data_IF_962968506917
#
_entry.id   IF_962968506917
#
_cell.length_a   1.000
_cell.length_b   1.000
_cell.length_c   1.000
_cell.angle_alpha   90.00
_cell.angle_beta   90.00
_cell.angle_gamma   90.00
#
_symmetry.space_group_name_H-M   'P 1'
#
loop_
_entity.id
_entity.type
_entity.pdbx_description
1 polymer ?
#
# COMPACT_ATOMS: atom_id res chain seq x y z
N UNK A 1 27.46 -51.52 -30.99
CA UNK A 1 28.69 -51.81 -30.97
C UNK A 1 29.16 -50.46 -30.94
N UNK A 2 29.80 -50.56 -29.98
CA UNK A 2 31.18 -49.36 -29.26
C UNK A 2 32.30 -49.99 -30.04
N UNK A 3 33.17 -49.26 -30.27
CA UNK A 3 34.57 -48.98 -29.31
C UNK A 3 34.85 -47.38 -29.33
N UNK A 4 35.27 -47.53 -27.74
CA UNK A 4 36.73 -47.10 -27.26
C UNK A 4 37.77 -46.60 -28.59
N UNK A 5 38.94 -45.70 -27.54
CA UNK A 5 39.38 -46.22 -26.36
C UNK A 5 40.28 -44.79 -26.85
N UNK A 6 40.77 -43.99 -25.96
CA UNK A 6 42.16 -43.85 -25.03
C UNK A 6 42.78 -42.09 -24.59
N UNK A 7 43.13 -41.89 -23.31
CA UNK A 7 43.88 -42.06 -22.34
C UNK A 7 45.22 -41.86 -23.58
N UNK A 8 46.00 -40.69 -22.78
CA UNK A 8 46.57 -40.34 -21.34
C UNK A 8 47.42 -39.51 -21.50
N UNK A 9 48.38 -38.99 -20.47
CA UNK A 9 48.17 -38.28 -19.05
C UNK A 9 49.37 -36.92 -19.09
N UNK A 10 49.07 -36.90 -17.06
CA UNK A 10 50.13 -35.41 -16.62
C UNK A 10 51.63 -34.70 -17.64
N UNK A 11 51.42 -33.50 -17.39
CA UNK A 11 52.89 -33.33 -16.80
C UNK A 11 53.23 -32.63 -15.94
N UNK A 12 53.93 -33.22 -14.33
CA UNK A 12 53.95 -32.13 -13.56
C UNK A 12 55.64 -31.90 -13.39
N UNK A 13 56.06 -30.95 -12.92
CA UNK A 13 57.69 -30.30 -12.63
C UNK A 13 56.98 -29.60 -11.63
N UNK A 14 57.02 -29.59 -10.45
CA UNK A 14 58.37 -29.58 -8.95
C UNK A 14 58.66 -27.97 -9.50
N UNK A 15 59.36 -27.43 -7.65
CA UNK A 15 59.37 -27.42 -6.15
C UNK A 15 59.36 -25.81 -5.68
N UNK A 16 59.23 -26.03 -4.42
CA UNK A 16 60.38 -26.51 -3.13
C UNK A 16 59.60 -26.14 -1.98
N UNK A 17 59.67 -27.04 -0.66
CA UNK A 17 60.21 -26.55 0.44
C UNK A 17 59.57 -25.42 1.56
N UNK A 18 59.34 -25.65 2.69
CA UNK A 18 59.44 -27.25 3.68
C UNK A 18 58.80 -26.85 5.01
N UNK A 19 58.71 -28.07 5.51
CA UNK A 19 58.96 -28.08 7.10
C UNK A 19 57.47 -27.72 7.38
N UNK A 20 57.06 -28.74 8.71
CA UNK A 20 57.30 -30.17 9.29
C UNK A 20 56.13 -30.12 10.24
N UNK A 21 55.74 -31.23 10.45
CA UNK A 21 55.12 -32.06 11.53
C UNK A 21 53.73 -31.46 12.87
N UNK A 22 52.96 -32.08 12.96
CA UNK A 22 52.42 -32.34 14.43
C UNK A 22 50.88 -32.74 14.19
N UNK A 23 50.90 -34.17 14.54
CA UNK A 23 49.56 -34.73 14.60
C UNK A 23 49.21 -34.69 15.62
N UNK A 24 47.45 -34.77 16.10
CA UNK A 24 46.99 -34.77 17.08
C UNK A 24 46.67 -33.76 18.20
N UNK A 25 45.24 -33.11 18.82
CA UNK A 25 44.76 -33.79 19.98
C UNK A 25 43.54 -33.00 19.81
N UNK A 26 42.32 -33.62 19.80
CA UNK A 26 40.66 -34.09 19.95
C UNK A 26 40.99 -33.43 21.62
N UNK A 27 40.69 -32.52 22.27
CA UNK A 27 39.97 -32.33 23.71
C UNK A 27 38.87 -31.36 23.46
N UNK A 28 37.92 -31.72 22.97
CA UNK A 28 36.57 -30.79 23.85
C UNK A 28 37.00 -29.65 24.31
N UNK A 29 36.43 -28.59 24.50
CA UNK A 29 36.31 -27.43 25.47
C UNK A 29 34.40 -26.78 24.62
N UNK A 30 33.26 -27.03 25.12
CA UNK A 30 32.49 -27.10 24.80
C UNK A 30 31.80 -26.21 26.08
N UNK A 31 31.85 -25.01 25.70
CA UNK A 31 30.83 -23.83 26.86
C UNK A 31 30.90 -22.31 26.77
N UNK A 32 30.29 -21.67 25.96
CA UNK A 32 29.83 -20.53 25.83
C UNK A 32 30.49 -20.08 24.74
N UNK A 33 29.50 -19.53 23.78
CA UNK A 33 29.92 -18.98 22.74
C UNK A 33 29.02 -18.34 21.95
N UNK A 34 27.53 -19.44 21.57
CA UNK A 34 26.48 -18.56 20.37
C UNK A 34 25.52 -17.38 20.53
N UNK A 35 25.69 -16.57 21.88
CA UNK A 35 24.76 -15.56 21.72
C UNK A 35 25.47 -14.16 21.42
N UNK A 36 27.03 -14.20 21.01
CA UNK A 36 27.85 -13.08 20.82
C UNK A 36 27.57 -12.86 18.97
N UNK A 37 27.19 -13.62 18.23
CA UNK A 37 27.36 -13.52 16.69
C UNK A 37 26.13 -12.93 16.33
N UNK A 38 24.81 -13.19 16.63
CA UNK A 38 23.34 -12.85 16.41
C UNK A 38 23.49 -11.20 17.23
N UNK A 39 23.60 -10.34 18.12
CA UNK A 39 23.70 -9.15 18.95
C UNK A 39 24.80 -8.63 18.12
N UNK A 40 26.66 -9.04 17.75
CA UNK A 40 26.79 -7.99 16.74
C UNK A 40 26.57 -7.85 15.28
N UNK A 41 26.09 -8.75 14.87
CA UNK A 41 25.62 -8.92 13.26
C UNK A 41 24.14 -8.17 13.55
N UNK A 42 23.46 -7.93 14.65
CA UNK A 42 22.31 -6.64 15.07
C UNK A 42 22.57 -5.54 14.53
N UNK A 43 23.85 -5.39 15.36
CA UNK A 43 24.85 -3.90 15.84
C UNK A 43 25.59 -3.35 14.59
N UNK A 44 25.89 -4.33 13.42
CA UNK A 44 26.24 -4.51 12.43
C UNK A 44 25.14 -3.80 11.46
N UNK A 45 23.82 -4.48 11.10
CA UNK A 45 22.73 -3.86 10.12
C UNK A 45 21.91 -2.78 11.08
N UNK A 46 21.89 -2.30 12.12
CA UNK A 46 21.20 -1.28 12.74
C UNK A 46 22.40 0.05 12.55
N UNK A 47 23.34 0.13 12.19
CA UNK A 47 24.69 1.12 11.80
C UNK A 47 24.27 1.75 10.51
N UNK A 48 23.64 3.27 11.00
CA UNK A 48 23.28 3.78 10.55
C UNK A 48 23.49 4.14 8.71
N UNK A 49 23.02 3.97 8.07
CA UNK A 49 23.70 4.23 6.60
C UNK A 49 22.63 4.34 5.94
N UNK A 50 22.92 5.33 4.76
CA UNK A 50 21.56 6.26 4.41
C UNK A 50 21.35 5.53 2.69
N UNK A 51 22.28 4.24 2.48
CA UNK A 51 21.81 3.56 1.76
C UNK A 51 20.71 2.59 1.82
N UNK A 52 19.89 2.73 0.46
CA UNK A 52 18.33 2.26 0.39
C UNK A 52 18.64 0.85 0.71
N UNK A 53 19.56 -0.05 0.30
CA UNK A 53 19.71 -1.05 0.10
C UNK A 53 20.06 -1.83 1.93
N UNK A 54 20.14 -0.71 2.24
CA UNK A 54 20.56 -1.01 4.08
C UNK A 54 19.37 -0.93 4.96
N UNK A 55 18.52 -2.14 5.56
CA UNK A 55 17.46 -1.50 6.39
C UNK A 55 16.95 -0.50 7.10
N UNK A 56 18.02 0.28 7.68
CA UNK A 56 18.11 1.48 8.10
C UNK A 56 17.73 2.90 7.28
N UNK A 57 18.66 2.73 6.04
CA UNK A 57 18.61 3.46 5.17
C UNK A 57 17.15 3.87 4.34
N UNK A 58 16.57 1.91 3.95
CA UNK A 58 15.24 1.91 3.53
C UNK A 58 14.35 2.05 4.21
N UNK A 59 14.05 2.15 5.99
CA UNK A 59 12.95 2.30 6.96
C UNK A 59 13.73 3.94 6.89
N UNK A 60 14.63 4.68 6.65
CA UNK A 60 14.13 6.19 6.57
C UNK A 60 13.59 6.76 5.38
N UNK A 61 13.78 6.24 4.16
CA UNK A 61 12.89 6.65 2.94
C UNK A 61 11.45 6.37 3.25
N UNK A 62 11.43 5.03 3.53
CA UNK A 62 9.95 4.90 3.83
C UNK A 62 9.05 5.88 4.84
N UNK A 63 10.21 6.05 5.87
CA UNK A 63 9.53 6.95 6.90
C UNK A 63 9.05 8.21 6.12
N UNK A 64 10.03 8.76 5.39
CA UNK A 64 10.08 10.42 5.06
C UNK A 64 9.14 10.23 3.62
N UNK A 65 8.51 9.04 2.99
CA UNK A 65 7.60 8.56 1.94
C UNK A 65 6.65 8.90 2.63
N UNK A 66 6.43 8.18 3.76
CA UNK A 66 4.95 8.47 4.79
C UNK A 66 4.58 9.91 5.32
N UNK A 67 5.43 10.67 5.83
CA UNK A 67 5.63 11.72 6.35
C UNK A 67 4.96 12.68 5.74
N UNK A 68 5.36 12.94 4.18
CA UNK A 68 4.68 13.85 3.68
C UNK A 68 3.23 13.53 3.20
N UNK A 69 2.46 12.51 2.82
CA UNK A 69 1.11 12.64 3.04
C UNK A 69 0.86 13.28 4.25
N UNK A 70 0.65 12.30 5.51
CA UNK A 70 0.29 12.55 6.81
C UNK A 70 0.46 14.14 6.97
N UNK A 71 1.75 14.81 6.97
CA UNK A 71 1.64 16.03 7.41
C UNK A 71 0.89 16.73 6.03
N UNK A 72 0.51 16.84 5.25
CA UNK A 72 -0.20 17.34 4.09
C UNK A 72 -1.98 17.22 4.83
N UNK A 73 -2.12 16.14 5.04
CA UNK A 73 -3.40 15.98 5.32
C UNK A 73 -3.88 16.60 6.78
N UNK A 74 -2.82 16.39 7.75
CA UNK A 74 -2.47 17.45 8.81
C UNK A 74 -3.21 18.83 8.50
N UNK A 75 -1.91 19.47 7.52
CA UNK A 75 -2.11 20.87 6.88
C UNK A 75 -3.67 21.02 6.92
N UNK A 76 -3.99 20.33 5.73
CA UNK A 76 -5.18 20.54 4.95
C UNK A 76 -6.49 20.92 5.71
N UNK A 77 -6.23 20.14 7.44
CA UNK A 77 -7.41 20.13 8.37
C UNK A 77 -7.40 21.72 9.10
N UNK A 78 -5.82 21.72 9.29
CA UNK A 78 -6.06 23.11 9.67
C UNK A 78 -6.22 24.41 9.01
N UNK A 79 -5.76 24.35 7.64
CA UNK A 79 -6.60 25.43 6.81
C UNK A 79 -8.06 25.10 7.04
N UNK A 80 -8.69 24.34 6.51
CA UNK A 80 -10.42 23.94 6.64
C UNK A 80 -10.87 24.55 8.30
N UNK A 81 -10.45 24.33 9.43
CA UNK A 81 -10.47 24.98 10.68
C UNK A 81 -10.05 26.22 10.88
N UNK A 82 -9.03 27.26 9.87
CA UNK A 82 -9.21 28.58 10.16
C UNK A 82 -10.05 29.07 9.16
N UNK A 83 -11.12 28.26 8.13
CA UNK A 83 -11.92 28.94 7.79
C UNK A 83 -13.45 28.92 8.10
N UNK A 84 -13.51 27.35 8.89
CA UNK A 84 -15.07 27.11 10.20
C UNK A 84 -14.42 26.20 10.85
N UNK A 85 -14.06 26.98 12.27
CA UNK A 85 -13.76 25.90 13.19
C UNK A 85 -14.98 24.58 13.45
N UNK A 86 -15.79 25.20 13.27
CA UNK A 86 -17.23 24.22 13.28
C UNK A 86 -17.62 23.26 12.22
N UNK A 87 -16.69 23.39 10.44
CA UNK A 87 -17.01 22.91 9.79
C UNK A 87 -15.70 21.31 9.74
N UNK A 88 -14.85 21.33 10.30
CA UNK A 88 -13.81 20.40 10.79
C UNK A 88 -14.26 19.21 10.54
N UNK A 89 -15.60 18.65 11.59
CA UNK A 89 -15.88 17.84 11.42
C UNK A 89 -16.57 17.07 10.86
N UNK A 90 -17.34 17.78 9.42
CA UNK A 90 -17.53 17.67 8.28
C UNK A 90 -16.31 17.20 7.07
N UNK A 91 -15.14 17.37 7.69
CA UNK A 91 -14.16 17.19 6.68
C UNK A 91 -14.38 15.40 6.84
N UNK A 92 -14.34 15.60 8.21
CA UNK A 92 -14.37 13.42 8.54
C UNK A 92 -15.03 12.73 7.77
N UNK A 93 -16.27 13.41 7.15
CA UNK A 93 -17.15 12.81 6.10
C UNK A 93 -16.30 12.06 5.33
N UNK A 94 -15.49 12.98 4.66
CA UNK A 94 -14.66 12.77 3.35
C UNK A 94 -13.85 11.21 3.90
N UNK A 95 -13.63 11.31 4.72
CA UNK A 95 -12.54 10.00 5.16
C UNK A 95 -13.55 8.97 5.19
N UNK A 96 -14.72 9.01 5.79
CA UNK A 96 -16.20 8.14 5.81
C UNK A 96 -16.15 7.66 4.54
N UNK A 97 -16.36 8.75 3.93
CA UNK A 97 -16.91 7.94 2.23
C UNK A 97 -15.93 7.03 1.52
N UNK A 98 -14.78 7.76 1.61
CA UNK A 98 -13.62 6.57 1.70
C UNK A 98 -13.29 5.58 2.12
N UNK A 99 -13.65 4.89 3.31
CA UNK A 99 -13.74 3.64 4.04
C UNK A 99 -14.75 2.70 3.65
N UNK A 100 -15.83 3.40 3.19
CA UNK A 100 -16.89 2.34 2.17
C UNK A 100 -16.33 2.16 0.52
N UNK A 101 -15.74 3.47 -0.09
CA UNK A 101 -14.88 3.10 -1.13
C UNK A 101 -13.61 2.01 -1.00
N UNK A 102 -12.72 1.90 0.23
CA UNK A 102 -11.87 0.74 0.70
C UNK A 102 -12.13 -0.37 0.67
N UNK A 103 -14.14 -0.76 0.94
CA UNK A 103 -14.13 -2.40 0.24
C UNK A 103 -14.98 -2.49 -1.00
N UNK A 104 -14.86 -1.66 -1.44
CA UNK A 104 -14.87 -1.98 -2.97
C UNK A 104 -13.62 -2.41 -3.47
N UNK A 105 -12.84 -1.10 -2.80
CA UNK A 105 -11.54 -0.78 -3.71
C UNK A 105 -10.13 -2.45 -3.15
N UNK A 106 -10.65 -3.06 -1.83
CA UNK A 106 -9.67 -4.18 -1.60
C UNK A 106 -10.73 -5.80 -1.90
N UNK A 107 -12.00 -5.65 -2.71
CA UNK A 107 -12.33 -6.41 -3.62
C UNK A 107 -11.74 -6.97 -4.80
N UNK A 108 -12.28 -6.68 -5.52
CA UNK A 108 -11.82 -7.13 -6.85
C UNK A 108 -10.25 -6.87 -7.01
N UNK A 109 -9.98 -5.58 -7.00
CA UNK A 109 -8.66 -5.39 -7.09
C UNK A 109 -7.45 -5.60 -6.52
N UNK A 110 -7.90 -6.79 -5.14
CA UNK A 110 -6.70 -6.96 -4.34
C UNK A 110 -6.14 -8.34 -5.09
N UNK A 111 -7.67 -9.13 -5.93
CA UNK A 111 -7.36 -10.72 -6.33
C UNK A 111 -6.69 -9.77 -8.16
N UNK A 112 -6.13 -8.57 -8.35
CA UNK A 112 -5.35 -8.80 -9.41
C UNK A 112 -4.04 -9.35 -9.37
N UNK A 113 -3.12 -9.26 -8.26
CA UNK A 113 -2.00 -9.77 -8.04
C UNK A 113 -1.66 -11.30 -7.78
N UNK A 114 -3.02 -11.75 -7.83
CA UNK A 114 -3.27 -13.51 -7.46
C UNK A 114 -3.66 -14.27 -9.36
N UNK A 115 -4.34 -13.40 -9.93
CA UNK A 115 -5.24 -13.22 -11.28
C UNK A 115 -4.34 -12.79 -12.55
N UNK A 116 -3.64 -11.46 -12.47
CA UNK A 116 -3.09 -11.12 -13.54
C UNK A 116 -1.57 -10.95 -13.17
N UNK A 117 -1.29 -11.05 -11.79
CA UNK A 117 0.28 -11.69 -11.38
C UNK A 117 0.92 -12.49 -12.07
N UNK A 118 0.18 -13.66 -12.22
CA UNK A 118 0.10 -14.76 -12.81
C UNK A 118 0.85 -15.06 -14.32
N UNK A 119 2.11 -15.50 -13.97
CA UNK A 119 3.40 -15.21 -15.17
C UNK A 119 2.79 -16.40 -16.18
N UNK A 120 2.66 -17.56 -15.22
CA UNK A 120 3.28 -18.61 -15.53
C UNK A 120 1.92 -19.81 -16.25
N UNK A 121 0.88 -19.45 -15.88
CA UNK A 121 -0.47 -20.13 -16.61
C UNK A 121 -1.23 -18.90 -17.18
N UNK A 122 -1.00 -17.51 -17.67
CA UNK A 122 -1.74 -16.49 -19.01
C UNK A 122 -0.68 -16.08 -19.44
N UNK A 123 -1.03 -15.49 -20.66
CA UNK A 123 -0.31 -14.86 -21.35
C UNK A 123 -0.09 -13.40 -21.23
N UNK A 124 0.16 -12.33 -22.02
CA UNK A 124 0.75 -11.20 -21.49
C UNK A 124 -0.70 -10.13 -22.09
N UNK A 125 -1.33 -10.97 -23.09
CA UNK A 125 -2.63 -10.36 -23.62
C UNK A 125 -4.14 -10.87 -23.08
N UNK A 126 -4.09 -11.80 -22.45
CA UNK A 126 -4.76 -12.59 -21.87
C UNK A 126 -5.09 -11.44 -20.18
N UNK A 127 -3.61 -11.37 -19.82
CA UNK A 127 -3.54 -10.41 -18.42
C UNK A 127 -4.02 -8.70 -18.56
N UNK A 128 -3.27 -8.48 -19.84
CA UNK A 128 -4.13 -6.85 -19.96
C UNK A 128 -5.42 -7.03 -20.21
N UNK A 129 -6.73 -7.87 -20.81
CA UNK A 129 -7.52 -8.26 -20.99
C UNK A 129 -8.63 -8.17 -19.73
N UNK A 130 -7.85 -9.09 -18.34
CA UNK A 130 -8.32 -9.36 -17.31
C UNK A 130 -8.03 -7.49 -16.35
N UNK A 131 -6.60 -7.04 -17.00
CA UNK A 131 -7.29 -5.60 -16.60
C UNK A 131 -7.82 -4.68 -17.01
N UNK A 132 -8.30 -4.45 -18.33
CA UNK A 132 -9.26 -3.69 -19.03
C UNK A 132 -10.24 -4.20 -18.14
N UNK A 133 -10.85 -5.40 -17.81
CA UNK A 133 -12.05 -5.69 -17.07
C UNK A 133 -12.10 -5.14 -16.23
N UNK A 134 -11.19 -5.25 -15.15
CA UNK A 134 -11.22 -5.20 -13.65
C UNK A 134 -11.34 -3.36 -13.93
N UNK A 135 -10.34 -2.82 -14.63
CA UNK A 135 -11.03 -1.30 -14.66
C UNK A 135 -12.54 -1.09 -14.86
N UNK A 136 -13.13 -1.51 -15.92
CA UNK A 136 -14.32 -1.71 -16.21
C UNK A 136 -15.14 -1.56 -15.55
N UNK A 137 -15.17 -2.60 -14.39
CA UNK A 137 -16.01 -3.46 -13.76
C UNK A 137 -16.02 -2.54 -12.25
N UNK A 138 -14.99 -2.41 -11.81
CA UNK A 138 -14.56 -1.08 -10.72
C UNK A 138 -14.77 0.12 -10.72
N UNK A 139 -15.05 0.64 -11.83
CA UNK A 139 -15.26 2.10 -12.44
C UNK A 139 -16.95 1.93 -12.35
N UNK A 140 -17.60 1.34 -13.18
CA UNK A 140 -18.96 0.69 -13.13
C UNK A 140 -19.33 1.04 -11.46
N UNK A 141 -19.06 0.20 -10.78
CA UNK A 141 -18.73 0.12 -9.34
C UNK A 141 -18.81 1.14 -8.44
N UNK A 142 -17.87 1.66 -8.16
CA UNK A 142 -17.26 3.07 -8.02
C UNK A 142 -18.33 4.28 -8.18
N UNK A 143 -19.02 4.57 -9.56
CA UNK A 143 -19.76 4.98 -10.02
C UNK A 143 -21.41 4.52 -9.34
N UNK A 144 -21.69 4.06 -9.51
CA UNK A 144 -23.09 3.24 -8.98
C UNK A 144 -22.93 3.68 -7.37
N UNK A 145 -21.83 3.57 -6.68
CA UNK A 145 -21.80 3.81 -5.30
C UNK A 145 -21.74 5.50 -5.04
N UNK A 146 -21.03 6.13 -5.54
CA UNK A 146 -21.50 7.27 -5.61
C UNK A 146 -22.54 7.84 -5.64
N UNK A 147 -23.26 7.57 -6.28
CA UNK A 147 -24.91 8.06 -7.08
C UNK A 147 -25.48 7.66 -5.81
N UNK A 148 -25.18 6.47 -4.82
CA UNK A 148 -25.99 6.14 -3.96
C UNK A 148 -25.83 7.22 -3.02
N UNK A 149 -24.22 7.63 -2.71
CA UNK A 149 -23.85 8.81 -1.87
C UNK A 149 -24.34 9.77 -2.88
N UNK A 150 -25.12 10.17 -3.27
CA UNK A 150 -25.55 11.77 -3.93
C UNK A 150 -27.11 11.75 -3.43
N UNK A 151 -27.87 10.17 -3.82
CA UNK A 151 -29.27 9.88 -3.45
C UNK A 151 -29.29 10.14 -1.71
N UNK A 152 -28.32 9.14 -1.55
CA UNK A 152 -28.34 8.74 0.50
C UNK A 152 -27.35 9.80 1.10
N UNK A 153 -27.46 11.54 0.50
CA UNK A 153 -26.66 11.94 1.45
C UNK A 153 -26.83 12.52 2.73
N UNK A 154 -28.21 12.68 2.94
CA UNK A 154 -28.99 13.37 3.76
C UNK A 154 -28.79 12.07 4.84
N UNK A 155 -29.47 10.68 4.50
CA UNK A 155 -29.09 9.86 5.26
C UNK A 155 -27.75 9.17 5.80
N UNK A 156 -26.58 9.54 4.98
CA UNK A 156 -25.30 9.75 5.35
C UNK A 156 -24.95 10.79 6.26
N UNK A 157 -25.20 11.45 6.16
CA UNK A 157 -25.26 12.93 6.78
C UNK A 157 -25.66 12.44 8.14
N UNK A 158 -26.73 12.41 8.63
CA UNK A 158 -27.72 11.49 9.86
C UNK A 158 -26.83 10.88 10.42
N UNK A 159 -26.26 9.80 10.17
CA UNK A 159 -25.11 9.02 10.94
C UNK A 159 -24.09 9.55 10.76
N UNK A 160 -23.74 10.20 10.53
CA UNK A 160 -21.51 10.78 10.60
C UNK A 160 -21.53 11.88 10.39
N UNK A 161 -22.34 13.06 10.60
CA UNK A 161 -22.45 14.08 11.15
C UNK A 161 -22.97 14.94 12.40
N UNK A 162 -22.46 15.48 13.26
CA UNK A 162 -23.42 16.32 14.37
C UNK A 162 -24.51 16.80 14.15
N UNK A 163 -25.53 17.08 14.55
CA UNK A 163 -26.81 17.81 14.44
C UNK A 163 -26.83 19.16 13.66
N UNK A 164 -25.48 19.91 14.59
CA UNK A 164 -25.28 21.27 14.27
C UNK A 164 -24.85 21.79 13.01
N UNK A 165 -24.43 20.70 12.11
CA UNK A 165 -23.59 21.19 11.16
C UNK A 165 -24.28 20.44 9.54
N UNK A 166 -25.14 19.59 10.33
CA UNK A 166 -25.68 18.57 9.38
C UNK A 166 -26.67 19.38 7.88
N UNK A 167 -27.29 20.17 8.18
CA UNK A 167 -27.68 20.35 6.49
C UNK A 167 -26.70 20.98 5.48
N UNK A 168 -26.00 22.04 6.11
CA UNK A 168 -24.51 22.36 5.66
C UNK A 168 -24.01 21.23 5.02
N UNK A 169 -23.45 20.29 5.44
CA UNK A 169 -22.55 19.20 5.48
C UNK A 169 -23.29 18.40 4.12
N UNK A 170 -25.02 18.53 3.91
CA UNK A 170 -25.25 17.24 2.72
C UNK A 170 -24.76 18.31 1.29
N UNK A 171 -24.82 19.41 1.15
CA UNK A 171 -23.88 19.63 -0.02
C UNK A 171 -22.73 19.44 -0.17
N UNK A 172 -21.83 19.43 1.24
CA UNK A 172 -20.29 18.55 0.87
C UNK A 172 -19.96 17.18 0.63
N UNK A 173 -20.90 16.30 1.30
CA UNK A 173 -21.23 14.94 1.06
C UNK A 173 -21.29 14.73 -0.87
N UNK A 174 -22.39 15.39 -1.40
CA UNK A 174 -22.35 15.46 -2.92
C UNK A 174 -21.42 15.79 -3.22
N UNK A 175 -20.49 16.50 -3.03
CA UNK A 175 -19.27 17.08 -4.08
C UNK A 175 -18.47 15.40 -3.65
N UNK A 176 -18.22 15.57 -2.35
CA UNK A 176 -17.05 14.17 -2.22
C UNK A 176 -17.75 13.21 -2.93
N UNK A 177 -19.07 12.80 -2.58
CA UNK A 177 -19.62 11.64 -3.18
C UNK A 177 -18.61 10.75 -4.28
N UNK A 178 -18.18 11.51 -5.42
CA UNK A 178 -17.61 11.24 -6.69
C UNK A 178 -15.80 10.75 -6.31
N UNK A 179 -15.58 10.75 -5.15
CA UNK A 179 -14.12 10.67 -4.63
C UNK A 179 -14.39 9.34 -4.49
N UNK A 180 -15.52 8.15 -4.35
CA UNK A 180 -15.11 7.02 -4.76
C UNK A 180 -15.41 6.57 -6.17
N UNK A 181 -15.91 6.73 -6.62
CA UNK A 181 -15.59 6.94 -7.87
C UNK A 181 -14.05 6.80 -8.75
N UNK A 182 -13.56 8.15 -8.29
CA UNK A 182 -12.21 8.36 -8.52
C UNK A 182 -11.39 7.37 -7.86
N UNK A 183 -11.50 7.44 -6.61
CA UNK A 183 -10.74 5.95 -5.73
C UNK A 183 -10.75 4.47 -6.40
N UNK A 184 -12.37 3.98 -6.68
CA UNK A 184 -12.22 3.15 -7.41
C UNK A 184 -11.30 2.65 -8.94
N UNK A 185 -11.77 3.87 -9.61
CA UNK A 185 -10.27 3.96 -10.81
C UNK A 185 -9.10 4.12 -10.20
N UNK A 186 -8.73 4.70 -9.39
CA UNK A 186 -7.27 4.90 -9.11
C UNK A 186 -6.83 3.43 -8.80
N UNK A 187 -7.52 3.03 -7.86
CA UNK A 187 -7.19 1.96 -7.07
C UNK A 187 -7.10 0.38 -8.09
N UNK A 188 -8.20 0.21 -8.93
CA UNK A 188 -8.21 -0.53 -10.06
C UNK A 188 -6.86 -0.44 -10.76
N UNK A 189 -6.63 0.86 -12.11
CA UNK A 189 -5.55 1.06 -12.16
C UNK A 189 -4.40 0.85 -11.53
N UNK A 190 -3.66 1.30 -10.25
CA UNK A 190 -2.68 1.19 -9.69
C UNK A 190 -2.54 -0.43 -9.75
N UNK A 191 -3.27 -1.14 -9.26
CA UNK A 191 -3.28 -2.83 -8.61
C UNK A 191 -3.38 -3.12 -9.53
N UNK A 192 -3.83 -3.11 -10.98
CA UNK A 192 -3.63 -3.97 -12.02
C UNK A 192 -2.46 -3.65 -13.09
N UNK A 193 -1.93 -2.13 -13.47
CA UNK A 193 -0.78 -2.44 -13.62
C UNK A 193 0.69 -2.55 -12.56
N UNK A 194 0.86 -2.40 -11.32
CA UNK A 194 1.32 -3.18 -10.66
C UNK A 194 1.64 -4.83 -11.05
N UNK A 195 0.57 -5.38 -10.86
CA UNK A 195 0.48 -6.64 -10.93
C UNK A 195 0.69 -7.01 -12.97
N UNK A 196 0.73 -5.94 -13.68
CA UNK A 196 1.01 -6.23 -15.32
C UNK A 196 2.91 -5.84 -15.31
N UNK A 197 3.42 -5.57 -14.13
CA UNK A 197 4.71 -5.25 -14.94
C UNK A 197 5.05 -3.69 -14.92
N UNK A 198 4.04 -2.69 -14.61
CA UNK A 198 4.22 -1.35 -15.08
C UNK A 198 4.18 -0.90 -13.70
N UNK A 199 5.23 -0.40 -13.19
CA UNK A 199 5.04 0.52 -12.03
C UNK A 199 5.11 1.71 -12.75
N UNK A 200 5.86 2.34 -13.67
CA UNK A 200 5.63 3.65 -14.13
C UNK A 200 4.30 4.15 -13.90
N UNK A 201 3.20 3.88 -14.31
CA UNK A 201 1.70 4.05 -14.23
C UNK A 201 1.26 4.60 -12.72
N UNK A 202 1.60 3.66 -11.60
CA UNK A 202 1.41 4.33 -10.52
C UNK A 202 1.94 5.35 -9.94
N UNK A 203 3.47 5.31 -10.56
CA UNK A 203 4.17 6.59 -9.80
C UNK A 203 3.85 7.79 -10.69
N UNK A 204 3.22 8.16 -12.40
CA UNK A 204 2.36 9.09 -13.14
C UNK A 204 1.58 9.35 -11.71
N UNK A 205 1.09 8.45 -11.48
CA UNK A 205 -0.88 8.70 -10.84
C UNK A 205 -0.53 9.72 -9.62
N UNK A 206 0.49 9.07 -8.69
CA UNK A 206 0.98 9.46 -7.42
C UNK A 206 1.76 10.95 -7.77
N UNK A 207 2.59 10.87 -8.58
CA UNK A 207 3.04 12.55 -8.28
C UNK A 207 2.02 13.72 -9.12
N UNK A 208 1.04 13.30 -10.12
CA UNK A 208 0.31 14.29 -10.71
C UNK A 208 -1.17 14.73 -9.16
N UNK A 209 -1.04 13.66 -8.61
CA UNK A 209 -1.93 13.34 -7.54
C UNK A 209 -1.23 14.10 -6.43
N UNK A 210 -0.13 14.37 -6.10
CA UNK A 210 0.88 15.35 -5.00
C UNK A 210 0.96 16.80 -5.74
N UNK A 211 1.32 16.96 -6.75
CA UNK A 211 1.74 17.99 -7.28
C UNK A 211 0.68 18.62 -7.46
N UNK A 212 -0.52 18.36 -8.18
CA UNK A 212 -1.78 19.49 -8.28
C UNK A 212 -2.77 19.41 -7.29
N UNK A 213 -2.43 18.40 -6.15
CA UNK A 213 -3.70 18.65 -4.41
C UNK A 213 -2.28 20.25 -3.86
N UNK A 214 -1.36 19.71 -4.05
CA UNK A 214 -0.25 21.01 -2.82
C UNK A 214 -0.17 22.09 -3.19
N UNK A 215 -0.65 22.23 -5.01
CA UNK A 215 -0.21 23.48 -5.77
C UNK A 215 -1.67 23.98 -5.60
N UNK A 216 -2.70 23.22 -6.21
CA UNK A 216 -4.36 23.75 -5.83
C UNK A 216 -4.50 24.08 -4.29
N UNK A 217 -4.39 23.41 -3.39
CA UNK A 217 -5.00 23.83 -1.79
C UNK A 217 -3.78 24.61 -1.54
N UNK A 218 -2.79 25.27 -2.08
CA UNK A 218 -1.84 26.26 -1.40
C UNK A 218 -2.40 27.71 -2.03
N UNK A 219 -3.09 27.18 -3.64
CA UNK A 219 -3.15 28.67 -4.43
C UNK A 219 -4.59 29.09 -3.50
N UNK A 220 -5.50 28.36 -3.81
CA UNK A 220 -7.38 28.70 -3.21
C UNK A 220 -7.66 28.38 -1.81
N UNK A 221 -7.22 27.75 -0.75
CA UNK A 221 -7.64 27.19 0.56
C UNK A 221 -6.70 28.12 1.84
N UNK A 222 -5.35 27.62 1.34
CA UNK A 222 -3.95 28.16 2.16
C UNK A 222 -4.31 29.89 2.67
N UNK A 223 -3.91 29.88 4.16
CA UNK A 223 -3.60 31.46 4.70
C UNK A 223 -3.33 32.38 3.18
N UNK A 224 -2.41 32.03 2.20
CA UNK A 224 -1.49 32.97 1.58
C UNK A 224 -2.25 33.09 0.11
N UNK A 225 -3.42 32.21 0.42
CA UNK A 225 -4.33 32.30 -1.17
C UNK A 225 -4.09 33.37 -2.09
N UNK A 226 -4.60 33.15 -3.79
CA UNK A 226 -4.71 34.26 -4.67
C UNK A 226 -6.01 35.62 -3.74
N UNK A 227 -5.54 36.75 -3.82
CA UNK A 227 -6.50 37.53 -3.21
C UNK A 227 -7.90 38.30 -4.09
N UNK A 228 -8.87 37.68 -3.67
CA UNK A 228 -10.40 37.93 -4.51
C UNK A 228 -11.47 36.70 -4.06
N UNK A 229 -10.87 35.51 -3.76
CA UNK A 229 -11.68 34.38 -3.50
C UNK A 229 -11.98 34.03 -2.05
N UNK A 230 -12.88 33.92 -1.63
CA UNK A 230 -12.94 33.93 0.01
C UNK A 230 -13.38 31.88 0.24
N UNK A 231 -12.64 31.51 1.20
CA UNK A 231 -12.23 29.72 1.16
C UNK A 231 -13.39 29.43 1.69
N UNK A 232 -13.93 28.16 1.22
CA UNK A 232 -15.01 27.51 1.48
C UNK A 232 -15.13 25.71 1.79
N UNK A 233 -15.57 25.29 3.00
CA UNK A 233 -15.13 23.75 3.16
C UNK A 233 -15.60 23.14 1.85
N UNK A 234 -16.91 23.38 0.92
CA UNK A 234 -17.50 23.03 -0.44
C UNK A 234 -15.98 23.13 -1.44
N UNK A 235 -15.85 24.39 -1.77
CA UNK A 235 -14.04 24.44 -2.65
C UNK A 235 -13.14 23.02 -2.18
N UNK A 236 -12.61 23.53 -0.79
CA UNK A 236 -11.51 21.87 -0.35
C UNK A 236 -12.29 20.67 -0.84
N UNK A 237 -13.14 20.54 -0.83
CA UNK A 237 -13.97 19.16 -1.17
C UNK A 237 -13.90 19.04 -3.02
N UNK A 238 -14.66 19.95 -3.60
CA UNK A 238 -14.06 20.33 -4.95
C UNK A 238 -12.71 19.93 -5.69
N UNK A 239 -11.75 20.80 -5.12
CA UNK A 239 -10.27 20.60 -5.38
C UNK A 239 -10.25 19.18 -4.92
N UNK A 240 -9.78 18.94 -4.12
CA UNK A 240 -9.76 17.38 -4.19
C UNK A 240 -10.44 16.18 -4.75
N UNK A 241 -11.62 16.25 -5.20
CA UNK A 241 -12.41 15.72 -6.15
C UNK A 241 -11.75 15.84 -7.28
N UNK A 242 -11.78 16.92 -7.84
CA UNK A 242 -11.35 17.43 -9.18
C UNK A 242 -9.53 17.01 -9.71
N UNK A 243 -8.69 17.21 -8.70
CA UNK A 243 -7.09 16.50 -8.28
C UNK A 243 -7.21 15.04 -8.32
N UNK A 244 -8.31 14.45 -7.59
CA UNK A 244 -8.43 13.18 -7.48
C UNK A 244 -9.21 12.12 -8.88
N UNK A 245 -9.87 13.19 -9.85
CA UNK A 245 -10.26 12.52 -11.08
C UNK A 245 -9.23 12.68 -12.03
N UNK A 246 -8.40 13.87 -11.78
CA UNK A 246 -7.60 14.22 -13.31
C UNK A 246 -6.47 13.21 -12.94
N UNK A 247 -5.51 12.87 -11.47
CA UNK A 247 -4.86 11.61 -11.35
C UNK A 247 -5.36 10.41 -12.05
N UNK A 248 -6.40 9.98 -11.53
CA UNK A 248 -6.93 8.80 -11.93
C UNK A 248 -6.82 8.35 -13.44
N UNK A 249 -7.73 9.22 -14.31
CA UNK A 249 -7.71 9.52 -15.84
C UNK A 249 -6.68 9.81 -16.38
N UNK A 250 -5.84 11.11 -15.66
CA UNK A 250 -4.10 10.82 -16.88
C UNK A 250 -3.12 9.45 -16.19
N UNK A 251 -3.40 8.63 -15.36
CA UNK A 251 -3.12 7.15 -15.00
C UNK A 251 -3.90 5.85 -16.35
N UNK A 252 -4.81 6.29 -16.00
CA UNK A 252 -5.99 5.95 -17.39
C UNK A 252 -5.09 5.64 -18.76
N UNK A 253 -5.44 7.00 -18.72
CA UNK A 253 -5.07 7.28 -19.83
C UNK A 253 -3.45 6.58 -20.61
N UNK A 254 -2.67 6.94 -19.62
CA UNK A 254 -0.93 6.78 -19.93
C UNK A 254 -0.87 4.72 -20.14
N UNK A 255 -1.70 4.44 -19.77
CA UNK A 255 -2.03 3.10 -19.24
C UNK A 255 -2.64 2.59 -20.70
N UNK A 256 -3.46 2.95 -20.80
CA UNK A 256 -4.46 2.89 -22.63
C UNK A 256 -2.91 2.96 -23.13
N UNK A 257 -2.63 4.39 -23.20
CA UNK A 257 -1.70 4.50 -24.46
C UNK A 257 -0.20 3.82 -24.51
N UNK A 258 0.13 3.22 -23.39
CA UNK A 258 1.28 2.52 -23.41
C UNK A 258 1.37 1.10 -23.65
N UNK A 259 -0.24 0.58 -23.38
CA UNK A 259 -0.69 -0.27 -23.65
C UNK A 259 -1.18 -1.04 -25.31
N UNK A 260 -1.94 0.00 -26.14
CA UNK A 260 -2.58 -0.18 -26.91
C UNK A 260 -1.53 0.48 -28.81
N UNK A 261 -0.84 1.46 -28.22
CA UNK A 261 0.05 2.43 -29.57
C UNK A 261 1.43 1.50 -29.42
N UNK A 262 1.93 1.21 -28.09
CA UNK A 262 3.62 0.69 -28.11
C UNK A 262 3.42 -0.78 -28.90
N UNK A 263 2.53 -1.51 -29.20
CA UNK A 263 2.55 -2.65 -29.92
C UNK A 263 1.98 -2.90 -31.35
N UNK A 264 1.47 -1.68 -31.57
CA UNK A 264 1.06 -1.65 -33.21
C UNK A 264 2.03 -1.46 -33.86
N UNK A 265 3.75 -1.67 -33.17
CA UNK A 265 4.98 -1.81 -34.20
C UNK A 265 4.95 -3.44 -33.95
N UNK A 266 4.69 -4.27 -33.19
CA UNK A 266 5.37 -5.44 -32.86
C UNK A 266 4.05 -6.87 -33.05
N UNK A 267 3.00 -6.06 -33.15
CA UNK A 267 2.43 -7.22 -33.83
C UNK A 267 1.85 -6.82 -35.18
N UNK A 268 2.71 -6.88 -36.07
CA UNK A 268 2.31 -7.23 -37.38
C UNK A 268 2.79 -8.62 -37.75
N UNK A 269 3.48 -9.83 -36.96
CA UNK A 269 4.11 -11.10 -36.30
C UNK A 269 3.51 -12.62 -36.79
N UNK A 270 2.11 -12.19 -35.71
CA UNK A 270 1.63 -13.63 -35.51
C UNK A 270 -0.17 -13.62 -35.49
N UNK A 271 -0.39 -14.48 -35.97
CA UNK A 271 -2.30 -14.63 -35.30
C UNK A 271 -2.48 -14.89 -34.36
N UNK A 272 -3.46 -14.65 -33.87
CA UNK A 272 -4.69 -15.06 -32.78
C UNK A 272 -5.21 -14.13 -32.26
N UNK A 273 -6.96 -14.50 -32.40
CA UNK A 273 -8.00 -13.67 -32.36
C UNK A 273 -8.17 -13.52 -30.82
N UNK A 274 -7.41 -13.08 -30.28
CA UNK A 274 -7.48 -12.32 -28.85
C UNK A 274 -8.16 -11.33 -28.33
N UNK A 275 -9.53 -10.93 -27.91
CA UNK A 275 -9.84 -9.90 -28.16
C UNK A 275 -8.98 -9.15 -27.10
N UNK A 276 -8.53 -7.83 -27.07
CA UNK A 276 -8.33 -7.24 -26.11
C UNK A 276 -9.71 -6.46 -25.01
N UNK A 277 -10.70 -6.97 -25.60
CA UNK A 277 -12.11 -6.46 -24.69
C UNK A 277 -12.38 -6.74 -23.53
N UNK A 278 -13.09 -5.76 -22.67
CA UNK A 278 -13.27 -6.48 -21.34
C UNK A 278 -14.05 -7.52 -21.57
N UNK A 279 -14.29 -8.57 -20.89
CA UNK A 279 -15.32 -9.96 -20.81
C UNK A 279 -15.66 -10.61 -19.64
N UNK A 280 -16.79 -10.66 -19.89
CA UNK A 280 -17.49 -10.89 -19.00
C UNK A 280 -16.98 -12.74 -17.84
N UNK A 281 -16.61 -13.58 -18.44
CA UNK A 281 -15.51 -14.57 -18.39
C UNK A 281 -14.17 -14.18 -17.30
N UNK A 282 -13.78 -13.43 -18.10
CA UNK A 282 -12.49 -12.66 -17.17
C UNK A 282 -13.14 -11.79 -15.93
N UNK A 283 -13.64 -11.39 -15.73
CA UNK A 283 -14.88 -10.76 -14.37
C UNK A 283 -14.86 -12.07 -13.71
N UNK A 284 -15.60 -14.00 -14.14
CA UNK A 284 -15.79 -14.62 -13.19
C UNK A 284 -14.76 -15.12 -12.31
N UNK A 285 -13.42 -15.06 -13.33
CA UNK A 285 -12.26 -15.28 -12.85
C UNK A 285 -11.70 -14.76 -11.60
N UNK A 286 -11.58 -13.53 -11.84
CA UNK A 286 -11.77 -12.36 -10.30
C UNK A 286 -12.93 -12.48 -9.76
N UNK A 287 -14.08 -13.07 -9.57
CA UNK A 287 -14.63 -12.48 -8.60
C UNK A 287 -14.80 -13.73 -7.77
N UNK A 288 -13.94 -14.96 -7.90
CA UNK A 288 -14.30 -15.76 -6.47
C UNK A 288 -12.85 -15.28 -5.72
N UNK A 289 -11.34 -15.21 -6.18
CA UNK A 289 -10.97 -14.50 -5.10
C UNK A 289 -11.39 -13.15 -4.29
N UNK A 290 -11.63 -12.05 -5.21
CA UNK A 290 -12.20 -10.88 -5.20
C UNK A 290 -13.19 -10.85 -4.03
N UNK A 291 -14.27 -11.47 -3.48
CA UNK A 291 -15.23 -12.06 -2.98
C UNK A 291 -14.74 -11.98 -1.30
N UNK A 292 -13.54 -12.66 -0.86
CA UNK A 292 -13.44 -12.98 0.02
C UNK A 292 -12.50 -11.63 0.43
N UNK A 293 -11.84 -11.04 -0.12
CA UNK A 293 -11.77 -10.05 0.00
C UNK A 293 -12.27 -8.92 0.12
N UNK A 294 -12.95 -8.73 -0.47
CA UNK A 294 -14.74 -7.94 -0.01
C UNK A 294 -15.11 -8.34 1.30
N UNK A 295 -15.23 -9.41 1.36
CA UNK A 295 -16.34 -9.80 2.56
C UNK A 295 -15.54 -9.40 3.82
N UNK A 296 -14.19 -9.64 3.68
CA UNK A 296 -13.33 -9.09 5.24
C UNK A 296 -13.27 -8.32 5.01
N UNK A 297 -12.66 -7.06 4.26
CA UNK A 297 -12.74 -5.71 4.36
C UNK A 297 -14.27 -4.97 4.67
N UNK A 298 -15.65 -5.64 3.73
CA UNK A 298 -16.91 -5.40 3.77
C UNK A 298 -17.34 -5.39 5.77
N UNK A 299 -16.57 -6.12 6.47
CA UNK A 299 -16.72 -6.78 8.00
C UNK A 299 -15.89 -6.01 8.63
N UNK A 300 -14.63 -5.52 8.37
CA UNK A 300 -13.36 -4.57 8.70
C UNK A 300 -13.91 -2.77 8.98
N UNK A 301 -14.69 -2.42 7.71
CA UNK A 301 -14.91 -1.82 7.75
C UNK A 301 -16.74 -0.89 8.34
N UNK A 302 -17.27 -2.35 7.99
CA UNK A 302 -18.51 -1.67 8.98
C UNK A 302 -18.33 -2.09 10.57
N UNK A 303 -17.70 -2.32 11.17
CA UNK A 303 -17.24 -2.65 12.59
C UNK A 303 -16.41 -0.74 12.70
N UNK A 304 -16.10 -0.70 11.83
CA UNK A 304 -15.10 0.66 12.05
C UNK A 304 -16.18 1.76 12.08
N UNK A 305 -17.04 1.68 10.89
CA UNK A 305 -18.06 3.05 10.76
C UNK A 305 -19.34 2.74 11.73
N UNK A 306 -19.52 1.50 11.97
CA UNK A 306 -20.58 1.52 13.27
C UNK A 306 -19.66 2.30 14.89
N UNK A 307 -18.55 1.88 15.03
CA UNK A 307 -17.87 2.75 15.87
C UNK A 307 -17.99 3.95 15.92
N UNK A 308 -17.62 4.70 14.76
CA UNK A 308 -17.71 6.09 14.32
C UNK A 308 -19.36 6.83 14.38
N UNK A 309 -20.06 6.03 14.09
CA UNK A 309 -21.70 6.27 14.22
C UNK A 309 -21.86 6.73 15.32
N UNK A 310 -21.38 5.40 16.70
CA UNK A 310 -21.67 5.65 17.98
C UNK A 310 -20.97 6.81 18.76
N UNK A 311 -19.67 6.83 18.49
CA UNK A 311 -18.95 7.91 18.53
C UNK A 311 -19.65 9.85 18.35
N UNK A 312 -19.96 9.81 16.95
CA UNK A 312 -20.89 10.84 16.55
C UNK A 312 -22.03 11.22 17.17
N UNK A 313 -23.03 10.35 17.62
CA UNK A 313 -24.24 10.12 18.16
C UNK A 313 -24.26 10.72 19.77
N UNK A 314 -22.86 11.21 20.52
CA UNK A 314 -22.26 11.63 21.48
C UNK A 314 -22.60 12.91 21.57
N UNK A 315 -22.64 13.41 20.18
CA UNK A 315 -22.56 14.41 20.01
C UNK A 315 -21.19 15.26 19.49
N UNK A 316 -21.41 16.27 19.09
CA UNK A 316 -20.29 17.50 18.84
C UNK A 316 -18.89 17.54 19.23
N UNK A 317 -18.39 17.65 20.68
CA UNK A 317 -17.35 17.46 21.32
C UNK A 317 -16.76 16.37 21.03
N UNK A 318 -17.10 14.69 21.02
CA UNK A 318 -16.81 14.00 21.13
C UNK A 318 -16.36 13.42 20.04
N UNK A 319 -17.43 13.92 18.38
CA UNK A 319 -17.59 13.84 17.52
C UNK A 319 -15.93 14.49 16.56
N UNK A 320 -15.56 16.09 17.47
CA UNK A 320 -14.29 16.41 17.23
C UNK A 320 -13.22 15.68 17.93
N UNK A 321 -13.01 15.45 19.15
CA UNK A 321 -12.32 14.72 20.11
C UNK A 321 -11.68 13.61 19.41
N UNK A 322 -12.93 12.53 18.54
CA UNK A 322 -12.61 11.72 17.53
C UNK A 322 -11.64 12.32 16.32
N UNK A 323 -12.30 13.39 15.71
CA UNK A 323 -11.30 13.58 14.49
C UNK A 323 -10.05 14.18 14.82
N UNK A 324 -9.60 14.87 16.11
CA UNK A 324 -8.21 14.83 16.56
C UNK A 324 -7.49 13.63 16.42
N UNK A 325 -7.92 12.80 17.12
CA UNK A 325 -7.73 11.38 17.78
C UNK A 325 -7.06 10.58 16.70
N UNK A 326 -7.84 10.28 15.69
CA UNK A 326 -7.75 9.91 14.17
C UNK A 326 -6.53 10.64 13.52
N UNK A 327 -6.69 12.15 13.48
CA UNK A 327 -5.58 12.31 12.58
C UNK A 327 -4.33 12.61 13.51
N UNK A 328 -3.86 12.23 15.01
CA UNK A 328 -2.77 11.76 15.33
C UNK A 328 -2.56 10.47 15.31
N UNK A 329 -3.31 9.53 15.45
CA UNK A 329 -3.09 8.14 14.52
C UNK A 329 -2.72 7.98 13.41
N UNK A 330 -3.00 8.49 12.79
CA UNK A 330 -2.73 8.02 11.38
C UNK A 330 -2.01 8.98 10.98
N UNK A 331 -1.89 10.09 11.37
CA UNK A 331 -0.38 11.42 10.80
C UNK A 331 0.83 11.18 11.81
N UNK A 332 0.84 10.69 12.81
CA UNK A 332 2.07 10.42 13.77
C UNK A 332 2.16 9.04 14.24
N UNK A 333 1.41 8.66 14.56
CA UNK A 333 1.77 6.86 14.88
C UNK A 333 1.66 5.85 14.23
N UNK A 334 0.62 5.87 13.14
CA UNK A 334 0.67 5.17 12.12
C UNK A 334 1.99 4.90 11.16
N UNK A 335 2.44 6.71 10.49
CA UNK A 335 3.59 6.83 9.76
C UNK A 335 5.11 6.10 9.82
N UNK A 336 5.30 5.56 11.43
CA UNK A 336 6.43 4.72 11.42
C UNK A 336 6.38 3.40 11.61
N UNK A 337 4.84 3.16 11.99
CA UNK A 337 4.27 1.65 11.92
C UNK A 337 4.25 0.91 10.41
N UNK A 338 3.53 2.03 9.50
CA UNK A 338 3.63 1.54 8.26
C UNK A 338 4.91 1.81 7.68
N UNK A 339 5.79 2.44 7.92
CA UNK A 339 7.25 2.62 7.00
C UNK A 339 7.91 1.15 8.01
N UNK A 340 7.77 0.78 9.30
CA UNK A 340 8.37 -0.48 9.60
C UNK A 340 8.16 -1.58 8.99
N UNK A 341 6.58 -1.47 8.79
CA UNK A 341 6.28 -2.91 8.10
C UNK A 341 6.25 -2.75 6.68
N UNK A 342 6.20 -1.70 5.87
CA UNK A 342 6.58 -2.11 4.18
C UNK A 342 8.06 -1.83 4.53
N UNK A 343 9.50 -1.48 5.21
CA UNK A 343 10.44 -2.16 5.17
C UNK A 343 10.48 -3.52 5.54
N UNK A 344 10.11 -4.00 6.62
CA UNK A 344 10.11 -5.19 6.99
C UNK A 344 9.89 -6.37 6.16
N UNK A 345 8.57 -5.77 5.32
CA UNK A 345 8.20 -6.83 3.96
C UNK A 345 8.86 -6.96 2.75
N UNK A 346 9.85 -5.55 2.33
CA UNK A 346 10.94 -5.58 1.67
C UNK A 346 11.62 -6.90 2.04
N UNK A 347 12.68 -6.61 3.27
CA UNK A 347 13.61 -7.29 3.62
C UNK A 347 13.66 -8.92 3.50
N UNK A 348 12.59 -9.23 4.60
CA UNK A 348 12.18 -10.63 4.37
C UNK A 348 11.79 -11.08 3.22
N UNK A 349 11.08 -10.33 2.08
CA UNK A 349 10.73 -10.72 0.82
C UNK A 349 12.58 -11.07 0.18
N UNK A 350 12.72 -10.23 0.35
CA UNK A 350 14.43 -10.17 -0.29
C UNK A 350 15.22 -11.40 0.08
N UNK A 351 15.08 -11.85 1.64
CA UNK A 351 15.77 -12.74 2.44
C UNK A 351 15.25 -14.30 1.64
N UNK A 352 13.67 -14.18 1.32
CA UNK A 352 12.95 -15.51 1.10
C UNK A 352 13.31 -16.39 0.10
N UNK A 353 13.29 -14.62 -0.93
CA UNK A 353 13.73 -14.67 -2.54
C UNK A 353 15.11 -15.45 -2.68
N UNK A 354 16.00 -14.98 -1.82
CA UNK A 354 17.48 -15.50 -2.58
C UNK A 354 17.45 -16.75 -1.25
N UNK A 355 16.88 -17.51 -0.80
CA UNK A 355 16.50 -18.57 -0.33
C UNK A 355 15.87 -19.48 -1.40
N UNK A 356 15.39 -19.24 -1.60
CA UNK A 356 14.57 -20.00 -3.05
C UNK A 356 15.15 -20.40 -4.29
N UNK A 357 16.00 -19.06 -4.46
CA UNK A 357 17.33 -19.16 -5.73
C UNK A 357 18.23 -19.58 -5.55
N UNK A 358 19.10 -20.02 -4.34
CA UNK A 358 20.05 -21.14 -4.11
C UNK A 358 19.26 -21.89 -4.04
N UNK A 359 18.54 -22.69 -4.25
CA UNK A 359 18.17 -24.40 -4.55
C UNK A 359 18.71 -25.29 -3.79
N UNK A 360 18.57 -24.77 -2.13
CA UNK A 360 17.95 -25.50 -0.66
C UNK A 360 16.69 -26.09 -0.59
N UNK A 361 16.60 -27.07 -0.85
CA UNK A 361 15.22 -28.00 -0.36
C UNK A 361 15.05 -27.83 0.75
N UNK A 362 13.64 -27.05 0.71
CA UNK A 362 13.44 -26.73 2.23
C UNK A 362 12.57 -27.91 2.51
N UNK A 363 13.47 -28.73 3.35
CA UNK A 363 12.61 -29.48 4.52
C UNK A 363 12.54 -28.36 5.53
N UNK A 364 10.73 -28.62 5.59
CA UNK A 364 9.93 -28.33 6.33
C UNK A 364 10.38 -28.27 8.15
N UNK A 365 11.53 -27.07 8.22
CA UNK A 365 11.93 -26.85 9.32
C UNK A 365 10.49 -26.59 10.18
N UNK A 366 10.39 -26.92 11.32
CA UNK A 366 9.11 -26.53 11.91
C UNK A 366 8.63 -24.79 11.94
N UNK A 367 7.47 -24.34 11.61
CA UNK A 367 7.43 -23.22 11.58
C UNK A 367 8.21 -22.18 12.56
N UNK A 368 8.28 -21.42 12.65
CA UNK A 368 8.87 -19.97 13.92
C UNK A 368 8.04 -19.80 14.76
N UNK A 369 7.24 -21.04 15.68
CA UNK A 369 6.88 -20.77 16.69
C UNK A 369 7.23 -20.08 17.49
N UNK A 370 7.28 -18.93 17.72
CA UNK A 370 8.04 -17.74 18.84
C UNK A 370 7.31 -18.45 19.80
N UNK A 371 8.10 -18.91 20.66
CA UNK A 371 7.74 -19.62 21.77
C UNK A 371 7.30 -18.63 22.87
N UNK A 372 5.99 -18.63 23.48
CA UNK A 372 5.30 -18.09 24.26
C UNK A 372 5.80 -17.37 25.63
N UNK A 373 7.01 -18.15 25.97
CA UNK A 373 8.25 -17.86 26.65
C UNK A 373 9.18 -16.54 26.79
N UNK A 374 9.44 -16.49 24.91
CA UNK A 374 9.82 -15.49 24.48
C UNK A 374 9.44 -14.29 24.03
N UNK A 375 7.84 -14.24 23.88
CA UNK A 375 7.15 -13.07 24.08
C UNK A 375 6.83 -12.88 25.68
N UNK A 376 7.06 -13.75 26.85
CA UNK A 376 6.97 -13.39 28.06
C UNK A 376 7.70 -12.61 28.38
N UNK A 377 9.29 -12.94 28.13
CA UNK A 377 10.79 -12.54 28.28
C UNK A 377 10.46 -10.85 27.64
N UNK A 378 10.09 -10.60 26.48
CA UNK A 378 10.32 -9.70 25.85
C UNK A 378 9.30 -8.38 26.60
N UNK A 379 8.01 -9.08 27.08
CA UNK A 379 7.34 -8.34 28.44
C UNK A 379 7.84 -7.44 29.79
N UNK A 380 8.64 -8.62 30.29
CA UNK A 380 9.14 -8.02 31.37
C UNK A 380 10.26 -7.24 31.07
N UNK A 381 10.99 -7.67 30.13
CA UNK A 381 11.80 -6.21 29.73
C UNK A 381 11.32 -4.89 29.68
N UNK A 382 10.05 -4.81 29.09
CA UNK A 382 9.51 -3.82 28.43
C UNK A 382 8.76 -3.05 29.81
N UNK A 383 8.34 -4.23 30.68
CA UNK A 383 7.87 -3.50 32.26
C UNK A 383 9.15 -2.91 32.75
N UNK A 384 10.24 -3.58 32.98
CA UNK A 384 11.48 -3.28 33.95
C UNK A 384 11.78 -1.65 33.00
N UNK A 385 12.01 -1.79 31.52
CA UNK A 385 12.25 -0.45 30.83
C UNK A 385 11.09 0.87 31.24
N UNK A 386 9.77 0.81 31.53
CA UNK A 386 8.84 1.39 32.15
C UNK A 386 8.99 1.71 33.22
N UNK A 387 9.40 0.72 34.27
CA UNK A 387 9.66 1.35 35.64
C UNK A 387 10.95 1.73 35.93
N UNK A 388 11.74 1.94 34.81
CA UNK A 388 13.15 2.78 35.11
C UNK A 388 13.13 3.80 34.19
N UNK A 389 11.31 4.47 34.03
CA UNK A 389 11.17 5.80 33.65
C UNK A 389 10.11 6.68 34.24
N UNK A 390 10.20 5.87 35.89
CA UNK A 390 9.33 6.79 36.85
C UNK A 390 10.17 6.87 37.15
#
# INVERSE_FOLDING_TARGET
MLPAKSGDPLHVVHSSDGSLNGHSDVLRDSATGDEAPIKKQIWADLKPSIHRNAYSGALLFNLCAFALPALYATLSKLWVANIDSSMVVTTDTYTYIGVVAEVLNEGLPRAAYLIIGDQSNRTYQERVQLTYTLILFQSILGFIMSLGFVGGASTFAQGFVPVKVRDVSVTYIRISAFSAFSSAVEYAVNTSTRALDKPDVPLVISSIKFAVNIILDFMLISTFHIGGITPTVNMQAGISLACNLTSAFLGLAYFVYTTSFSRRSAINGDMADSTLKPSLPALRTLFKPGFIFFSESAIRNALYLWLVHGIVGLGSDYATAWGVFTTIRWGLVMVPVSALEATTLTFVGHSWGQEILFGQEVTLREPFLIDLSDMRDLCKDLDSAILSWR
#
